data_IF_215500393135
#
_entry.id   IF_215500393135
#
_cell.length_a   1.000
_cell.length_b   1.000
_cell.length_c   1.000
_cell.angle_alpha   90.00
_cell.angle_beta   90.00
_cell.angle_gamma   90.00
#
_symmetry.space_group_name_H-M   'P 1'
#
loop_
_entity.id
_entity.type
_entity.pdbx_description
1 polymer ?
#
# COMPACT_ATOMS: atom_id res chain seq x y z
N UNK A 1 34.15 39.74 -49.32
CA UNK A 1 35.48 39.38 -48.07
C UNK A 1 34.74 39.59 -46.87
N UNK A 2 34.90 38.68 -45.77
CA UNK A 2 33.97 38.86 -44.58
C UNK A 2 34.74 39.61 -43.76
N UNK A 3 34.04 40.24 -42.95
CA UNK A 3 34.24 39.54 -41.37
C UNK A 3 32.81 39.06 -40.14
N UNK A 4 32.47 38.10 -39.56
CA UNK A 4 33.57 37.18 -38.53
C UNK A 4 33.36 37.94 -37.10
N UNK A 5 32.68 38.25 -36.38
CA UNK A 5 32.83 38.05 -34.90
C UNK A 5 31.32 37.87 -34.47
N UNK A 6 31.16 36.35 -34.32
CA UNK A 6 29.83 35.73 -33.33
C UNK A 6 30.10 34.19 -32.57
N UNK A 7 31.34 34.31 -32.21
CA UNK A 7 32.21 32.73 -31.91
C UNK A 7 32.88 32.61 -30.85
N UNK A 8 32.46 33.99 -30.10
CA UNK A 8 33.51 34.39 -28.67
C UNK A 8 32.31 33.93 -27.55
N UNK A 9 31.49 33.94 -26.87
CA UNK A 9 30.32 33.74 -26.24
C UNK A 9 29.85 32.31 -25.80
N UNK A 10 29.73 31.41 -26.62
CA UNK A 10 29.09 30.41 -26.56
C UNK A 10 30.93 29.22 -25.88
N UNK A 11 32.02 29.73 -26.03
CA UNK A 11 32.51 29.15 -25.54
C UNK A 11 32.70 28.56 -23.89
N UNK A 12 32.39 29.89 -23.43
CA UNK A 12 32.65 29.88 -21.63
C UNK A 12 31.47 29.56 -20.97
N UNK A 13 30.29 28.44 -21.65
CA UNK A 13 29.57 27.96 -20.87
C UNK A 13 29.80 26.88 -20.89
N UNK A 14 30.51 25.99 -21.66
CA UNK A 14 30.79 24.74 -21.61
C UNK A 14 31.83 24.52 -20.66
N UNK A 15 32.50 24.94 -19.00
CA UNK A 15 33.44 24.77 -18.59
C UNK A 15 33.24 24.76 -16.77
N UNK A 16 31.61 25.16 -17.06
CA UNK A 16 31.28 24.53 -15.48
C UNK A 16 30.36 22.90 -15.74
N UNK A 17 31.45 21.98 -15.75
CA UNK A 17 30.57 20.69 -15.30
C UNK A 17 29.98 20.93 -14.07
N UNK A 18 28.60 20.34 -14.19
CA UNK A 18 28.13 19.80 -13.04
C UNK A 18 28.06 18.39 -13.01
N UNK A 19 29.48 18.55 -11.88
CA UNK A 19 29.48 17.56 -10.96
C UNK A 19 29.31 17.50 -9.64
N UNK A 20 27.82 18.04 -9.69
CA UNK A 20 26.80 17.91 -8.64
C UNK A 20 26.60 16.53 -7.98
N UNK A 21 27.63 16.02 -6.87
CA UNK A 21 27.73 14.60 -6.64
C UNK A 21 26.39 14.43 -5.23
N UNK A 22 25.07 13.93 -5.40
CA UNK A 22 24.13 14.14 -4.79
C UNK A 22 24.07 13.59 -2.96
N UNK A 23 25.55 13.76 -2.56
CA UNK A 23 26.16 13.73 -1.21
C UNK A 23 27.21 14.67 -0.65
N UNK A 24 26.78 15.95 -1.43
CA UNK A 24 27.92 16.87 -0.65
C UNK A 24 27.21 17.74 0.86
N UNK A 25 27.52 17.36 1.36
CA UNK A 25 27.37 18.06 2.96
C UNK A 25 28.75 18.37 3.36
N UNK A 26 29.47 19.59 3.24
CA UNK A 26 29.59 20.64 4.22
C UNK A 26 29.96 21.94 3.49
N UNK A 27 29.35 22.81 3.08
CA UNK A 27 29.63 24.22 2.78
C UNK A 27 28.07 24.86 2.59
N UNK A 28 28.23 25.60 3.75
CA UNK A 28 27.20 26.59 4.53
C UNK A 28 26.38 28.42 3.53
N UNK A 29 27.41 28.15 2.19
CA UNK A 29 27.25 28.99 1.00
C UNK A 29 26.57 28.28 -0.36
N UNK A 30 26.41 27.11 -0.11
CA UNK A 30 25.95 26.03 -0.54
C UNK A 30 24.14 26.36 -0.67
N UNK A 31 23.10 26.82 0.37
CA UNK A 31 22.15 26.42 0.95
C UNK A 31 21.65 28.07 0.33
N UNK A 32 22.11 28.50 0.45
CA UNK A 32 21.41 30.24 0.01
C UNK A 32 21.64 29.80 -1.65
N UNK A 33 22.11 29.53 -2.28
CA UNK A 33 22.42 29.59 -3.75
C UNK A 33 20.96 28.55 -4.06
N UNK A 34 20.95 27.57 -3.42
CA UNK A 34 19.63 26.42 -3.68
C UNK A 34 18.44 26.76 -3.38
N UNK A 35 17.93 27.94 -2.16
CA UNK A 35 16.76 28.42 -2.00
C UNK A 35 16.75 29.56 -3.19
N UNK A 36 17.58 30.22 -3.82
CA UNK A 36 17.25 31.22 -4.84
C UNK A 36 16.72 30.12 -6.26
N UNK A 37 17.20 29.10 -6.54
CA UNK A 37 16.64 28.26 -7.45
C UNK A 37 15.13 27.61 -7.50
N UNK A 38 13.97 28.34 -6.18
CA UNK A 38 12.78 28.33 -5.86
C UNK A 38 12.53 29.24 -5.97
N UNK A 39 12.92 30.74 -6.43
CA UNK A 39 12.27 32.44 -6.44
C UNK A 39 11.54 32.69 -8.01
N UNK A 40 12.05 31.36 -9.03
CA UNK A 40 11.49 31.74 -10.37
C UNK A 40 10.11 30.94 -10.20
N UNK A 41 9.06 31.33 -10.35
CA UNK A 41 7.40 30.79 -10.24
C UNK A 41 7.39 29.93 -11.05
N UNK A 42 7.50 30.13 -12.28
CA UNK A 42 7.55 28.90 -13.56
C UNK A 42 8.69 27.87 -13.31
N UNK A 43 9.89 27.68 -12.61
CA UNK A 43 10.38 26.50 -12.31
C UNK A 43 9.54 25.73 -11.29
N UNK A 44 9.50 26.58 -9.84
CA UNK A 44 8.36 25.86 -8.95
C UNK A 44 7.67 25.28 -9.40
N UNK A 45 6.48 26.12 -10.67
CA UNK A 45 5.35 25.32 -10.95
C UNK A 45 5.49 23.80 -11.59
N UNK A 46 6.59 24.02 -12.63
CA UNK A 46 7.49 22.82 -13.43
C UNK A 46 7.70 21.57 -12.24
N UNK A 47 8.53 21.89 -11.27
CA UNK A 47 9.14 21.19 -10.71
C UNK A 47 8.13 20.40 -9.49
N UNK A 48 6.80 21.30 -8.95
CA UNK A 48 5.63 20.80 -8.50
C UNK A 48 4.38 19.57 -9.31
N UNK A 49 4.47 20.47 -10.27
CA UNK A 49 3.69 19.18 -11.53
C UNK A 49 4.50 18.13 -11.37
N UNK A 50 5.90 18.18 -11.60
CA UNK A 50 6.42 16.65 -11.91
C UNK A 50 6.44 15.74 -11.06
N UNK A 51 6.46 16.51 -9.79
CA UNK A 51 6.40 15.49 -8.27
C UNK A 51 4.97 15.21 -8.10
N UNK A 52 4.07 16.09 -8.44
CA UNK A 52 2.48 15.54 -8.19
C UNK A 52 2.19 14.48 -9.31
N UNK A 53 2.65 14.29 -10.52
CA UNK A 53 2.40 13.51 -11.07
C UNK A 53 3.30 11.98 -11.07
N UNK A 54 4.77 12.17 -10.45
CA UNK A 54 5.17 11.27 -9.65
C UNK A 54 4.49 10.63 -8.53
N UNK A 55 3.94 11.32 -8.09
CA UNK A 55 3.28 10.87 -6.84
C UNK A 55 2.25 10.30 -6.92
N UNK A 56 1.08 10.72 -7.93
CA UNK A 56 -0.18 10.13 -8.46
C UNK A 56 0.54 8.22 -9.21
N UNK A 57 1.70 8.36 -9.92
CA UNK A 57 1.90 7.21 -10.37
C UNK A 57 2.26 5.93 -9.39
N UNK A 58 3.63 6.44 -7.97
CA UNK A 58 3.44 5.79 -7.43
C UNK A 58 2.21 5.41 -6.37
N UNK A 59 1.14 6.02 -6.32
CA UNK A 59 -0.14 5.75 -5.51
C UNK A 59 -1.09 5.21 -6.75
N UNK A 60 -0.42 4.18 -7.72
CA UNK A 60 -1.38 4.47 -8.98
C UNK A 60 -2.70 4.90 -9.39
N UNK A 61 -2.97 6.49 -9.08
CA UNK A 61 -3.91 6.95 -9.27
C UNK A 61 -3.50 7.43 -10.35
N UNK A 62 -5.12 7.94 -11.06
CA UNK A 62 -4.85 8.70 -12.47
C UNK A 62 -4.98 10.19 -12.08
N UNK A 63 -5.72 10.45 -11.05
CA UNK A 63 -5.98 11.89 -10.61
C UNK A 63 -6.16 11.88 -9.21
N UNK A 64 -5.80 13.04 -8.11
CA UNK A 64 -5.87 13.11 -7.12
C UNK A 64 -7.59 12.91 -6.53
N UNK A 65 -7.88 11.65 -5.84
CA UNK A 65 -9.36 11.81 -5.42
C UNK A 65 -10.08 12.49 -4.81
N UNK A 66 -11.05 13.09 -5.77
CA UNK A 66 -11.92 14.21 -5.43
C UNK A 66 -13.47 13.42 -4.20
N UNK A 67 -13.11 13.43 -3.17
CA UNK A 67 -14.06 12.57 -2.06
C UNK A 67 -15.74 13.84 -2.76
N UNK A 68 -16.07 12.64 -3.13
CA UNK A 68 -17.47 12.90 -3.53
C UNK A 68 -18.38 13.96 -2.12
N UNK A 69 -19.44 14.22 -1.98
CA UNK A 69 -20.03 15.14 -0.86
C UNK A 69 -20.10 13.93 -0.18
N UNK A 70 -20.31 13.72 1.03
CA UNK A 70 -21.13 13.04 2.02
C UNK A 70 -20.71 11.83 2.07
N UNK A 71 -19.61 11.01 1.50
CA UNK A 71 -19.39 9.62 1.76
C UNK A 71 -18.68 9.46 3.51
N UNK A 72 -20.16 8.40 3.99
CA UNK A 72 -19.83 8.08 5.07
C UNK A 72 -18.91 6.33 4.92
N UNK A 73 -18.12 6.39 5.77
CA UNK A 73 -16.79 5.07 5.61
C UNK A 73 -17.92 3.72 6.45
N UNK A 74 -18.50 2.74 5.78
CA UNK A 74 -18.97 1.75 6.23
C UNK A 74 -17.97 1.15 7.59
N UNK A 75 -18.61 0.63 8.68
CA UNK A 75 -17.79 0.12 9.57
C UNK A 75 -16.54 -0.95 9.74
N UNK A 76 -17.29 -1.57 8.91
CA UNK A 76 -16.41 -3.07 7.99
C UNK A 76 -15.33 -2.63 7.18
N UNK A 77 -15.29 -1.87 6.41
CA UNK A 77 -13.94 -0.63 5.58
C UNK A 77 -12.80 -0.30 6.86
N UNK A 78 -13.45 0.04 7.50
CA UNK A 78 -12.26 0.44 8.90
C UNK A 78 -12.11 -0.23 9.68
N UNK A 79 -12.93 -1.00 10.46
CA UNK A 79 -12.46 -2.66 11.05
C UNK A 79 -11.36 -3.13 10.19
N UNK A 80 -11.36 -3.44 8.66
CA UNK A 80 -10.77 -4.80 7.61
C UNK A 80 -9.73 -3.75 7.55
N UNK A 81 -9.70 -2.12 7.74
CA UNK A 81 -7.91 -1.75 7.56
C UNK A 81 -7.30 -1.37 9.01
N UNK A 82 -7.88 -1.97 9.86
CA UNK A 82 -7.41 -2.18 11.39
C UNK A 82 -6.49 -3.51 11.48
N UNK A 83 -7.61 -4.49 10.85
CA UNK A 83 -7.40 -5.68 11.18
C UNK A 83 -5.84 -5.77 9.83
N UNK A 84 -6.02 -5.52 8.36
CA UNK A 84 -4.84 -5.71 7.53
C UNK A 84 -3.78 -4.59 7.60
N UNK A 85 -3.94 -4.02 8.20
CA UNK A 85 -2.92 -2.82 8.74
C UNK A 85 -1.90 -3.78 10.05
N UNK A 86 -2.47 -3.86 11.12
CA UNK A 86 -1.66 -4.67 12.19
C UNK A 86 -1.33 -5.83 11.89
N UNK A 87 -1.17 -6.78 10.40
CA UNK A 87 -1.09 -8.08 10.42
C UNK A 87 -1.87 -9.47 11.03
N UNK A 88 -2.91 -8.82 11.75
CA UNK A 88 -4.36 -9.36 12.56
C UNK A 88 -5.31 -9.91 11.35
N UNK A 89 -4.74 -9.92 9.81
CA UNK A 89 -6.10 -10.68 8.90
C UNK A 89 -6.22 -11.87 8.68
N UNK A 90 -6.96 -13.00 9.21
CA UNK A 90 -6.97 -14.23 9.02
C UNK A 90 -7.29 -14.37 7.16
N UNK A 91 -6.36 -15.06 6.97
CA UNK A 91 -6.49 -14.96 5.59
C UNK A 91 -7.71 -15.83 5.03
N UNK A 92 -8.17 -15.44 3.91
CA UNK A 92 -9.40 -15.92 3.16
C UNK A 92 -9.28 -17.43 3.01
N UNK A 93 -10.77 -18.48 3.08
CA UNK A 93 -10.13 -19.63 3.31
C UNK A 93 -9.48 -20.54 2.18
N UNK A 94 -8.99 -19.59 0.70
CA UNK A 94 -8.94 -20.35 -0.68
C UNK A 94 -7.00 -19.35 -0.79
N UNK A 95 -6.36 -18.42 0.06
CA UNK A 95 -5.57 -17.86 -0.52
C UNK A 95 -4.68 -17.64 0.68
N UNK A 96 -3.28 -18.16 0.70
CA UNK A 96 -2.41 -17.88 1.55
C UNK A 96 -1.46 -16.39 1.57
N UNK A 97 -2.33 -15.72 0.90
CA UNK A 97 -1.66 -14.18 0.74
C UNK A 97 -2.41 -13.24 1.04
N UNK A 98 -2.18 -12.05 1.95
CA UNK A 98 -2.81 -11.07 2.06
C UNK A 98 -3.15 -10.16 1.06
N UNK A 99 -4.58 -9.70 0.61
CA UNK A 99 -5.28 -8.61 -0.31
C UNK A 99 -4.10 -7.31 -0.55
N UNK A 100 -3.47 -6.54 -1.91
CA UNK A 100 -3.02 -5.86 -1.63
C UNK A 100 -3.78 -4.28 -1.89
N UNK A 101 -4.79 -5.01 -2.25
CA UNK A 101 -5.93 -3.67 -2.57
C UNK A 101 -7.37 -4.27 -2.35
N UNK A 102 -8.48 -3.90 -1.16
CA UNK A 102 -9.69 -3.73 -1.32
C UNK A 102 -10.65 -2.58 -1.82
N UNK A 103 -11.26 -2.91 -2.44
CA UNK A 103 -12.22 -1.69 -2.37
C UNK A 103 -13.66 -1.74 -2.10
N UNK A 104 -14.15 -1.15 -1.22
CA UNK A 104 -15.64 -1.28 -0.83
C UNK A 104 -16.71 0.02 -1.70
N UNK A 105 -17.66 -0.80 -2.40
CA UNK A 105 -18.54 -0.28 -3.33
C UNK A 105 -19.97 -0.20 -2.69
N UNK A 106 -20.51 0.87 -2.12
CA UNK A 106 -21.71 1.26 -2.02
C UNK A 106 -23.08 0.99 -2.96
N UNK A 107 -24.10 0.13 -2.65
CA UNK A 107 -25.29 0.50 -3.32
C UNK A 107 -25.97 1.46 -3.82
N UNK A 108 -26.33 2.09 -4.89
CA UNK A 108 -26.56 2.88 -5.60
C UNK A 108 -28.07 2.84 -5.43
N UNK A 109 -29.10 3.53 -4.65
CA UNK A 109 -30.64 3.30 -4.30
C UNK A 109 -30.81 3.84 -5.47
N UNK A 110 -31.38 3.00 -6.37
CA UNK A 110 -32.04 3.76 -7.68
C UNK A 110 -33.59 3.80 -6.63
N UNK A 111 -34.23 5.06 -6.89
CA UNK A 111 -35.36 5.21 -6.54
C UNK A 111 -36.16 4.39 -7.70
N UNK A 112 -36.68 3.53 -7.10
CA UNK A 112 -37.94 2.80 -8.23
C UNK A 112 -39.22 2.79 -8.13
N UNK A 113 -39.17 3.97 -8.97
CA UNK A 113 -40.77 4.62 -8.81
C UNK A 113 -41.70 4.16 -9.36
N UNK A 114 -41.89 2.71 -8.97
CA UNK A 114 -43.11 1.92 -8.99
C UNK A 114 -43.38 1.72 -7.91
N UNK A 115 -44.09 3.03 -7.15
CA UNK A 115 -45.66 2.23 -6.27
C UNK A 115 -45.45 0.85 -5.68
N UNK A 116 -45.80 1.19 -4.59
CA UNK A 116 -46.52 0.06 -3.26
C UNK A 116 -46.69 -1.40 -3.70
N UNK A 117 -46.11 -1.73 -4.54
CA UNK A 117 -46.04 -3.50 -4.91
C UNK A 117 -45.39 -4.11 -4.20
N UNK A 118 -45.43 -5.07 -2.71
CA UNK A 118 -44.41 -6.08 -2.61
C UNK A 118 -44.15 -7.16 -3.18
N UNK A 119 -42.54 -6.22 -3.93
CA UNK A 119 -41.86 -7.20 -4.61
C UNK A 119 -41.12 -8.07 -3.71
N UNK A 120 -41.33 -9.29 -4.27
CA UNK A 120 -40.77 -10.33 -4.20
C UNK A 120 -39.06 -11.08 -4.29
N UNK A 121 -38.85 -10.13 -4.91
CA UNK A 121 -37.19 -10.01 -4.96
C UNK A 121 -37.14 -8.26 -4.33
N UNK A 122 -35.66 -7.88 -4.27
CA UNK A 122 -34.85 -6.42 -4.03
C UNK A 122 -33.57 -6.51 -5.07
N UNK A 123 -33.15 -5.42 -5.73
CA UNK A 123 -32.29 -5.33 -6.21
C UNK A 123 -30.92 -4.57 -6.15
N UNK A 124 -30.09 -4.81 -6.22
CA UNK A 124 -28.58 -4.18 -5.64
C UNK A 124 -28.29 -3.38 -7.16
N UNK A 125 -26.97 -1.91 -6.92
CA UNK A 125 -26.75 -1.92 -8.37
C UNK A 125 -25.41 -1.15 -8.00
N UNK A 126 -24.38 -1.72 -8.35
CA UNK A 126 -22.69 -0.84 -8.12
C UNK A 126 -22.41 -1.04 -9.21
N UNK A 127 -21.30 0.33 -9.30
CA UNK A 127 -20.75 1.13 -10.31
C UNK A 127 -19.18 0.55 -10.01
N UNK A 128 -19.51 -0.09 -11.01
CA UNK A 128 -17.60 -1.17 -10.60
C UNK A 128 -16.83 -0.46 -12.23
N UNK A 129 -17.31 0.98 -12.29
CA UNK A 129 -16.04 1.86 -13.57
C UNK A 129 -14.32 1.91 -12.78
N UNK A 130 -14.09 2.07 -11.49
CA UNK A 130 -13.36 2.68 -11.21
C UNK A 130 -12.66 1.09 -10.34
N UNK A 131 -12.76 0.14 -10.74
CA UNK A 131 -12.63 -1.50 -10.38
C UNK A 131 -10.93 -1.67 -10.86
N UNK A 132 -9.57 -1.51 -10.46
CA UNK A 132 -8.08 -1.68 -11.32
C UNK A 132 -8.40 -3.06 -11.93
N UNK A 133 -8.80 -3.61 -13.51
CA UNK A 133 -9.22 -4.61 -13.75
C UNK A 133 -7.62 -5.26 -14.55
N UNK A 134 -6.40 -4.32 -14.29
CA UNK A 134 -5.41 -5.01 -14.23
C UNK A 134 -4.76 -6.33 -13.15
N UNK A 135 -5.64 -5.76 -12.32
CA UNK A 135 -5.47 -6.99 -10.77
C UNK A 135 -6.06 -8.14 -10.56
N UNK A 136 -5.84 -9.12 -9.60
CA UNK A 136 -5.96 -10.40 -9.95
C UNK A 136 -7.13 -10.42 -8.89
N UNK A 137 -8.43 -10.47 -9.37
CA UNK A 137 -9.32 -10.63 -8.23
C UNK A 137 -9.42 -11.89 -7.28
N UNK A 138 -8.79 -11.64 -6.18
CA UNK A 138 -8.78 -13.04 -4.92
C UNK A 138 -10.42 -13.45 -4.84
N UNK A 139 -11.05 -12.36 -3.92
CA UNK A 139 -12.48 -12.82 -3.61
C UNK A 139 -13.72 -11.27 -3.65
N UNK A 140 -14.60 -11.96 -3.84
CA UNK A 140 -15.57 -10.66 -3.85
C UNK A 140 -16.94 -10.97 -3.20
N UNK A 141 -17.21 -10.53 -1.90
CA UNK A 141 -18.35 -10.41 -1.11
C UNK A 141 -19.37 -9.67 -0.98
N UNK A 142 -20.56 -9.82 -1.26
CA UNK A 142 -21.74 -8.79 -1.13
C UNK A 142 -22.53 -8.95 0.45
N UNK A 143 -22.44 -8.22 1.23
CA UNK A 143 -22.40 -7.33 2.51
C UNK A 143 -23.65 -7.03 2.20
N UNK A 144 -25.07 -7.68 3.10
CA UNK A 144 -26.51 -6.96 3.05
C UNK A 144 -26.36 -7.47 4.30
N UNK A 145 -27.25 -6.12 4.92
CA UNK A 145 -27.60 -5.77 6.56
C UNK A 145 -29.01 -6.22 6.74
N UNK A 146 -29.38 -7.23 7.15
CA UNK A 146 -30.51 -7.56 7.73
C UNK A 146 -30.69 -6.77 8.96
N UNK A 147 -31.78 -6.49 9.03
CA UNK A 147 -32.58 -5.97 10.77
C UNK A 147 -32.97 -6.74 10.90
N UNK A 148 -33.09 -6.33 12.78
CA UNK A 148 -34.07 -7.34 13.85
C UNK A 148 -35.54 -6.81 13.56
N UNK A 149 -35.98 -8.51 13.31
CA UNK A 149 -37.62 -7.89 13.27
C UNK A 149 -38.35 -8.35 13.89
N UNK A 150 -38.72 -7.55 15.27
CA UNK A 150 -38.93 -7.40 16.56
C UNK A 150 -40.78 -7.87 16.25
N UNK A 151 -41.44 -7.57 15.36
CA UNK A 151 -42.63 -7.50 15.06
C UNK A 151 -42.93 -8.57 13.71
N UNK A 152 -42.55 -9.95 13.44
CA UNK A 152 -43.01 -10.69 12.57
C UNK A 152 -44.57 -10.70 12.93
N UNK A 153 -45.29 -10.78 11.99
CA UNK A 153 -46.75 -10.87 11.91
C UNK A 153 -46.51 -12.11 12.58
N UNK A 154 -47.56 -12.63 13.84
CA UNK A 154 -47.83 -14.33 14.45
C UNK A 154 -48.80 -14.73 12.74
N UNK A 155 -49.48 -14.09 12.01
CA UNK A 155 -50.32 -14.93 10.98
C UNK A 155 -48.82 -15.38 9.69
N UNK A 156 -47.72 -14.00 9.91
CA UNK A 156 -46.68 -14.47 9.04
C UNK A 156 -45.97 -15.50 9.07
N UNK A 157 -45.29 -15.71 10.31
CA UNK A 157 -44.32 -16.73 10.95
C UNK A 157 -45.55 -17.98 11.06
N UNK A 158 -46.55 -18.10 11.42
CA UNK A 158 -47.70 -19.72 11.32
C UNK A 158 -47.33 -20.10 9.58
N UNK A 159 -47.31 -19.08 8.61
CA UNK A 159 -47.33 -19.70 7.53
C UNK A 159 -46.12 -19.88 6.83
N UNK A 160 -45.05 -19.29 7.02
CA UNK A 160 -43.51 -19.14 6.46
C UNK A 160 -42.58 -20.01 7.77
N UNK A 161 -42.67 -20.18 8.75
CA UNK A 161 -42.11 -20.35 9.51
C UNK A 161 -41.21 -19.57 10.18
N UNK A 162 -40.14 -19.81 10.98
CA UNK A 162 -39.13 -18.63 11.02
C UNK A 162 -37.64 -18.99 9.96
N UNK A 163 -37.49 -20.31 9.14
CA UNK A 163 -36.06 -20.19 9.01
C UNK A 163 -36.28 -19.90 7.72
N UNK A 164 -35.89 -19.48 6.90
CA UNK A 164 -35.16 -18.44 5.94
C UNK A 164 -34.11 -18.89 5.15
N UNK A 165 -34.06 -18.92 3.79
CA UNK A 165 -33.48 -18.75 2.60
C UNK A 165 -33.15 -17.59 1.76
N UNK A 166 -32.04 -16.92 2.02
CA UNK A 166 -31.74 -15.64 1.49
C UNK A 166 -31.05 -16.52 -0.33
N UNK A 167 -31.57 -15.58 -0.95
CA UNK A 167 -30.68 -16.29 -2.30
C UNK A 167 -29.80 -15.23 -3.67
N UNK A 168 -29.10 -15.25 -3.48
CA UNK A 168 -28.38 -13.93 -4.41
C UNK A 168 -28.15 -14.36 -5.58
N UNK A 169 -28.77 -13.44 -7.09
CA UNK A 169 -28.95 -13.69 -8.14
C UNK A 169 -28.25 -12.60 -9.21
N UNK A 170 -27.53 -13.27 -9.83
CA UNK A 170 -26.80 -12.37 -10.86
C UNK A 170 -27.63 -12.44 -12.69
N UNK A 171 -27.59 -12.35 -13.69
CA UNK A 171 -27.34 -11.81 -15.03
C UNK A 171 -26.42 -13.23 -15.61
N UNK A 172 -27.14 -14.09 -15.96
CA UNK A 172 -26.35 -15.39 -17.04
C UNK A 172 -26.00 -14.42 -18.60
N UNK A 173 -26.69 -13.78 -19.26
CA UNK A 173 -25.82 -13.04 -20.07
C UNK A 173 -25.74 -11.59 -19.65
N UNK A 174 -24.68 -11.27 -20.15
CA UNK A 174 -24.79 -9.10 -19.53
C UNK A 174 -24.82 -8.67 -21.00
N UNK A 175 -24.96 -9.05 -22.18
CA UNK A 175 -25.27 -9.03 -23.21
C UNK A 175 -26.98 -7.62 -23.66
N UNK A 176 -27.73 -8.79 -22.79
CA UNK A 176 -29.06 -8.15 -22.87
C UNK A 176 -29.08 -6.65 -22.44
N UNK A 177 -29.81 -5.93 -23.02
CA UNK A 177 -29.75 -4.35 -22.35
C UNK A 177 -30.73 -4.44 -21.44
N UNK A 178 -30.84 -3.36 -20.48
CA UNK A 178 -31.64 -3.23 -19.44
C UNK A 178 -32.60 -2.09 -19.12
N UNK A 179 -33.60 -3.03 -20.74
CA UNK A 179 -34.78 -2.01 -20.65
C UNK A 179 -36.14 -2.59 -20.52
N UNK A 180 -35.51 -4.17 -20.03
CA UNK A 180 -36.38 -4.98 -19.45
C UNK A 180 -36.00 -5.65 -17.95
N UNK A 181 -37.27 -5.23 -16.94
CA UNK A 181 -37.15 -5.45 -15.63
C UNK A 181 -37.08 -7.39 -15.74
N UNK A 182 -36.54 -7.84 -14.94
CA UNK A 182 -36.01 -9.35 -14.80
C UNK A 182 -37.54 -9.84 -14.47
N UNK A 183 -37.75 -10.58 -15.69
CA UNK A 183 -38.94 -11.61 -15.36
C UNK A 183 -38.86 -12.73 -15.41
N UNK A 184 -37.61 -13.22 -16.63
CA UNK A 184 -37.70 -14.50 -16.72
C UNK A 184 -36.41 -15.32 -15.44
N UNK A 185 -36.62 -16.19 -14.88
CA UNK A 185 -35.69 -17.37 -14.55
C UNK A 185 -34.88 -18.01 -15.20
N UNK A 186 -35.06 -17.52 -16.35
CA UNK A 186 -34.20 -18.86 -17.16
C UNK A 186 -32.85 -17.56 -17.73
N UNK A 187 -33.07 -15.89 -17.31
CA UNK A 187 -32.20 -15.15 -17.46
C UNK A 187 -31.01 -14.51 -16.59
N UNK A 188 -30.81 -15.60 -15.10
CA UNK A 188 -30.81 -15.69 -14.00
C UNK A 188 -29.77 -16.66 -13.34
N UNK A 189 -29.11 -16.27 -12.97
CA UNK A 189 -27.75 -17.55 -12.36
C UNK A 189 -27.81 -17.27 -10.69
N UNK A 190 -27.94 -18.48 -9.73
CA UNK A 190 -28.03 -18.65 -8.76
C UNK A 190 -26.34 -18.51 -8.52
N UNK A 191 -25.66 -17.28 -7.43
CA UNK A 191 -24.40 -17.53 -7.29
C UNK A 191 -24.31 -17.81 -6.20
N UNK A 192 -24.86 -17.16 -5.10
CA UNK A 192 -24.65 -18.17 -3.66
C UNK A 192 -26.21 -17.69 -2.72
N UNK A 193 -25.91 -18.41 -1.53
CA UNK A 193 -27.56 -18.67 -0.61
C UNK A 193 -27.23 -18.98 0.79
N UNK A 194 -27.51 -18.38 1.29
CA UNK A 194 -27.63 -18.20 3.29
C UNK A 194 -28.46 -18.76 3.78
N UNK A 195 -28.97 -19.73 4.56
CA UNK A 195 -30.07 -19.60 5.40
C UNK A 195 -29.33 -19.17 6.93
N UNK A 196 -30.80 -18.31 7.11
CA UNK A 196 -30.79 -17.65 8.79
C UNK A 196 -32.16 -17.96 9.23
N UNK A 197 -32.21 -17.87 10.51
CA UNK A 197 -33.81 -17.86 11.41
C UNK A 197 -33.60 -16.21 11.75
N UNK A 198 -35.17 -15.89 11.86
CA UNK A 198 -35.30 -14.78 12.27
C UNK A 198 -35.18 -14.79 13.77
N UNK A 199 -35.00 -15.82 14.43
CA UNK A 199 -34.65 -15.82 15.68
C UNK A 199 -33.27 -15.10 16.21
N UNK A 200 -32.70 -15.46 15.11
CA UNK A 200 -31.06 -15.19 15.50
C UNK A 200 -30.73 -14.27 16.18
N UNK A 201 -31.23 -12.89 16.34
CA UNK A 201 -30.65 -11.64 16.69
C UNK A 201 -31.39 -10.80 16.66
N UNK A 202 -31.16 -10.27 18.17
CA UNK A 202 -31.73 -8.76 18.72
C UNK A 202 -31.02 -7.59 18.06
N UNK A 203 -29.92 -8.02 17.59
CA UNK A 203 -28.74 -6.60 17.01
C UNK A 203 -29.21 -7.00 15.37
N UNK A 204 -28.80 -6.09 14.32
CA UNK A 204 -28.02 -5.87 13.20
C UNK A 204 -27.23 -6.79 12.83
N UNK A 205 -27.48 -7.45 11.61
CA UNK A 205 -27.05 -8.95 11.13
C UNK A 205 -26.26 -8.51 9.55
N UNK A 206 -24.97 -8.67 9.29
CA UNK A 206 -24.02 -8.72 8.35
C UNK A 206 -24.05 -9.67 7.33
N UNK A 207 -25.13 -10.10 6.42
CA UNK A 207 -25.14 -11.38 5.33
C UNK A 207 -24.39 -11.31 4.96
N UNK A 208 -23.33 -12.18 4.43
CA UNK A 208 -22.29 -12.51 3.52
C UNK A 208 -22.58 -13.37 2.53
N UNK A 209 -22.57 -12.93 0.99
CA UNK A 209 -22.84 -13.59 -0.61
C UNK A 209 -20.87 -13.46 -1.10
N UNK A 210 -20.79 -14.53 -1.68
CA UNK A 210 -19.73 -14.62 -2.64
C UNK A 210 -20.13 -14.40 -4.07
N UNK A 211 -19.99 -13.11 -4.74
CA UNK A 211 -20.57 -13.13 -5.58
C UNK A 211 -19.18 -12.92 -6.78
N UNK A 212 -18.02 -13.57 -6.77
CA UNK A 212 -17.04 -12.95 -7.68
C UNK A 212 -17.43 -13.84 -8.93
N UNK A 213 -17.88 -14.37 -9.59
CA UNK A 213 -18.23 -15.27 -10.70
C UNK A 213 -19.02 -14.45 -12.01
N UNK A 214 -19.34 -13.61 -10.77
CA UNK A 214 -20.68 -12.45 -11.56
C UNK A 214 -19.79 -11.36 -11.80
N UNK A 215 -18.73 -10.64 -11.09
CA UNK A 215 -18.22 -9.65 -10.80
C UNK A 215 -17.11 -9.66 -12.39
N UNK A 216 -16.59 -11.18 -12.03
CA UNK A 216 -15.36 -11.54 -13.58
C UNK A 216 -16.52 -11.82 -14.70
N UNK A 217 -17.31 -11.66 -15.02
CA UNK A 217 -18.34 -11.95 -16.24
C UNK A 217 -18.54 -10.20 -16.51
N UNK A 218 -18.81 -9.48 -15.91
CA UNK A 218 -18.72 -8.33 -15.71
C UNK A 218 -17.35 -7.26 -16.45
N UNK A 219 -16.30 -7.43 -15.73
CA UNK A 219 -15.31 -7.59 -16.22
C UNK A 219 -14.79 -7.87 -17.49
N UNK A 220 -15.05 -8.87 -17.93
CA UNK A 220 -14.58 -9.75 -19.33
C UNK A 220 -15.46 -9.21 -20.58
N UNK A 221 -17.12 -8.77 -20.08
CA UNK A 221 -17.92 -7.86 -20.88
C UNK A 221 -17.57 -6.34 -20.71
N UNK A 222 -16.45 -5.92 -19.99
CA UNK A 222 -16.49 -4.23 -19.77
C UNK A 222 -17.46 -3.28 -19.80
N UNK A 223 -18.16 -3.87 -18.59
CA UNK A 223 -19.55 -3.09 -18.38
C UNK A 223 -18.82 -2.28 -16.92
N UNK A 224 -19.34 -1.02 -16.25
CA UNK A 224 -19.33 -0.19 -15.75
C UNK A 224 -19.92 -0.26 -14.42
N UNK A 225 -21.45 -1.55 -14.42
CA UNK A 225 -22.38 -1.58 -13.15
C UNK A 225 -22.49 -3.65 -13.68
N UNK A 226 -22.44 -3.49 -11.87
CA UNK A 226 -22.29 -4.79 -11.74
C UNK A 226 -24.73 -4.43 -10.50
N UNK A 227 -25.06 -5.40 -11.38
CA UNK A 227 -26.74 -5.76 -10.62
C UNK A 227 -26.74 -7.37 -10.10
N UNK A 228 -26.90 -7.52 -8.83
CA UNK A 228 -27.60 -8.20 -8.43
C UNK A 228 -29.21 -8.46 -7.46
N UNK A 229 -29.26 -9.57 -7.95
CA UNK A 229 -31.09 -9.86 -7.40
C UNK A 229 -31.34 -10.98 -5.70
N UNK A 230 -31.72 -10.04 -4.78
CA UNK A 230 -31.62 -10.69 -3.61
C UNK A 230 -33.12 -11.25 -3.71
N UNK A 231 -33.66 -12.83 -3.76
CA UNK A 231 -34.55 -13.35 -3.62
C UNK A 231 -34.78 -14.06 -1.46
N UNK A 232 -35.91 -14.24 -1.40
CA UNK A 232 -35.79 -14.90 -0.12
C UNK A 232 -37.22 -15.99 -0.13
N UNK A 233 -36.54 -17.15 0.14
CA UNK A 233 -37.53 -17.84 0.44
C UNK A 233 -37.77 -18.42 1.72
N UNK A 234 -39.21 -19.00 2.24
CA UNK A 234 -39.35 -19.94 3.30
C UNK A 234 -38.91 -21.35 3.34
N UNK A 235 -37.99 -21.68 3.73
CA UNK A 235 -37.58 -22.78 4.11
C UNK A 235 -39.23 -23.87 4.44
N UNK A 236 -39.68 -24.09 5.13
CA UNK A 236 -41.04 -24.45 5.65
C UNK A 236 -41.88 -24.47 4.37
N UNK A 237 -42.50 -23.61 3.49
CA UNK A 237 -43.21 -23.73 2.82
C UNK A 237 -42.86 -23.24 1.25
N UNK A 238 -41.42 -23.25 1.37
CA UNK A 238 -41.06 -23.28 -0.27
C UNK A 238 -41.12 -21.54 -0.72
N UNK A 239 -42.14 -20.80 -0.41
CA UNK A 239 -42.76 -19.57 -0.92
C UNK A 239 -41.83 -18.78 -0.75
N UNK A 240 -41.84 -17.47 -1.95
CA UNK A 240 -41.25 -16.66 -1.97
C UNK A 240 -41.95 -15.23 -1.43
N UNK A 241 -41.06 -14.62 -0.35
CA UNK A 241 -41.19 -14.14 0.65
C UNK A 241 -40.53 -12.69 0.21
N UNK A 242 -41.01 -11.32 0.51
CA UNK A 242 -40.67 -9.75 0.58
C UNK A 242 -39.75 -9.78 1.34
N UNK A 243 -38.55 -9.38 1.11
CA UNK A 243 -37.42 -9.43 1.56
C UNK A 243 -37.25 -8.08 2.75
N UNK A 244 -38.03 -7.30 2.65
CA UNK A 244 -38.65 -6.24 3.58
C UNK A 244 -38.90 -6.89 4.82
N UNK A 245 -39.84 -7.98 5.13
CA UNK A 245 -40.55 -8.84 5.88
C UNK A 245 -39.71 -9.39 6.60
N UNK A 246 -38.58 -9.76 6.39
CA UNK A 246 -37.58 -10.26 7.22
C UNK A 246 -36.45 -9.40 7.25
N UNK A 247 -36.37 -8.52 7.11
CA UNK A 247 -35.53 -7.51 7.95
C UNK A 247 -34.29 -6.69 6.96
N UNK A 248 -34.94 -6.86 5.46
CA UNK A 248 -33.64 -6.72 4.25
C UNK A 248 -33.78 -5.76 3.70
N UNK A 249 -35.01 -5.00 3.97
CA UNK A 249 -35.48 -3.57 3.50
C UNK A 249 -34.51 -2.71 3.40
N UNK A 250 -34.02 -1.84 1.98
CA UNK A 250 -33.39 -1.13 1.26
C UNK A 250 -33.57 0.36 2.35
N UNK A 251 -34.71 0.62 2.12
CA UNK A 251 -35.53 1.99 2.26
C UNK A 251 -35.13 2.69 3.62
N UNK A 252 -35.13 4.17 3.29
CA UNK A 252 -35.12 4.91 4.99
C UNK A 252 -33.41 4.70 6.10
N UNK A 253 -32.41 4.06 5.03
CA UNK A 253 -31.18 3.63 5.48
C UNK A 253 -30.01 5.10 5.38
N UNK A 254 -28.84 5.00 6.34
CA UNK A 254 -28.24 6.01 6.19
C UNK A 254 -27.10 4.85 5.17
N UNK A 255 -26.28 5.71 4.83
CA UNK A 255 -25.59 5.50 3.53
C UNK A 255 -24.19 4.08 4.14
N UNK A 256 -23.85 4.31 5.33
CA UNK A 256 -22.74 3.38 5.92
C UNK A 256 -23.72 2.06 6.24
N UNK A 257 -25.34 1.66 5.67
CA UNK A 257 -26.35 0.98 6.25
C UNK A 257 -26.63 0.24 5.04
N UNK A 258 -26.04 1.27 3.80
CA UNK A 258 -26.54 0.12 2.44
C UNK A 258 -25.72 -1.07 2.20
N UNK A 259 -25.93 -1.72 1.11
CA UNK A 259 -25.72 -3.19 0.64
C UNK A 259 -23.88 -2.62 -0.01
N UNK A 260 -23.22 -3.10 0.86
CA UNK A 260 -21.69 -3.31 0.63
C UNK A 260 -21.02 -4.40 -0.34
N UNK A 261 -21.04 -4.01 -1.36
CA UNK A 261 -20.03 -4.93 -2.41
C UNK A 261 -18.46 -4.50 -2.12
N UNK A 262 -17.23 -5.61 -1.48
CA UNK A 262 -16.21 -5.99 -1.04
C UNK A 262 -15.52 -6.47 -2.04
N UNK A 263 -14.75 -5.76 -3.41
CA UNK A 263 -14.01 -6.85 -3.88
C UNK A 263 -12.24 -6.72 -3.52
N UNK A 264 -11.75 -7.80 -3.26
CA UNK A 264 -10.35 -8.27 -2.55
C UNK A 264 -9.37 -8.48 -4.26
N UNK A 265 -8.53 -7.37 -4.37
CA UNK A 265 -7.27 -7.59 -5.40
C UNK A 265 -6.13 -7.71 -4.89
N UNK A 266 -5.14 -8.39 -5.85
CA UNK A 266 -3.85 -8.61 -5.33
C UNK A 266 -2.75 -8.10 -6.86
N UNK A 267 -1.84 -7.68 -7.16
CA UNK A 267 -0.65 -6.70 -7.78
C UNK A 267 -0.23 -7.62 -8.56
N UNK A 268 -0.24 -8.77 -8.16
CA UNK A 268 0.66 -10.46 -7.93
C UNK A 268 2.10 -9.83 -8.05
N UNK A 269 2.34 -8.74 -7.89
CA UNK A 269 3.93 -8.39 -7.12
C UNK A 269 4.25 -8.85 -5.94
N UNK A 270 3.81 -8.55 -5.11
CA UNK A 270 4.01 -8.99 -3.44
C UNK A 270 5.25 -10.95 -3.90
N UNK A 271 4.48 -11.55 -4.76
CA UNK A 271 5.31 -13.20 -5.12
C UNK A 271 6.61 -12.68 -4.91
N UNK A 272 7.18 -11.61 -5.58
CA UNK A 272 8.49 -11.50 -5.96
C UNK A 272 8.92 -10.72 -4.92
N UNK A 273 8.78 -10.37 -3.79
CA UNK A 273 9.08 -9.36 -3.23
C UNK A 273 10.16 -9.75 -1.94
N UNK A 274 9.95 -11.25 -1.72
CA UNK A 274 10.04 -12.03 -0.37
C UNK A 274 11.61 -13.16 -1.06
N UNK A 275 11.54 -12.77 -2.62
CA UNK A 275 13.23 -13.72 -3.00
C UNK A 275 13.85 -12.95 -4.11
N UNK A 276 14.81 -11.90 -3.58
CA UNK A 276 15.80 -11.68 -4.68
C UNK A 276 16.65 -10.49 -3.81
N UNK A 277 17.20 -11.08 -2.96
CA UNK A 277 18.75 -9.93 -2.86
C UNK A 277 19.29 -9.56 -3.80
N UNK A 278 19.54 -8.96 -3.84
CA UNK A 278 20.61 -8.02 -4.95
C UNK A 278 21.84 -8.47 -4.64
N UNK A 279 22.68 -9.75 -5.48
CA UNK A 279 23.74 -10.07 -5.45
C UNK A 279 24.08 -11.37 -5.42
N UNK A 280 24.21 -12.22 -6.62
CA UNK A 280 24.48 -13.47 -6.77
C UNK A 280 25.00 -13.85 -8.27
N UNK A 281 26.05 -12.21 -8.75
CA UNK A 281 26.37 -12.20 -10.00
C UNK A 281 28.15 -11.79 -9.07
N UNK A 282 29.05 -12.65 -9.99
CA UNK A 282 30.41 -12.15 -8.90
C UNK A 282 30.89 -13.40 -8.26
N UNK A 283 30.23 -14.28 -8.58
CA UNK A 283 31.16 -15.66 -8.17
C UNK A 283 31.82 -16.15 -9.44
N UNK A 284 32.62 -15.83 -9.81
CA UNK A 284 33.31 -16.05 -11.24
C UNK A 284 34.84 -15.16 -11.61
N UNK A 285 36.00 -14.86 -11.07
CA UNK A 285 36.83 -14.32 -11.01
C UNK A 285 37.45 -14.01 -9.87
N UNK A 286 38.24 -14.91 -9.34
CA UNK A 286 39.29 -14.65 -8.45
C UNK A 286 40.16 -15.85 -8.66
N UNK A 287 40.52 -16.40 -9.36
CA UNK A 287 42.29 -16.88 -9.44
C UNK A 287 43.31 -16.16 -9.81
N UNK A 288 43.79 -15.56 -8.56
CA UNK A 288 44.92 -15.49 -8.67
C UNK A 288 45.58 -15.21 -7.16
N UNK A 289 45.93 -15.95 -6.29
CA UNK A 289 47.41 -16.35 -5.69
C UNK A 289 47.27 -17.29 -4.78
N UNK A 290 47.93 -18.40 -5.17
CA UNK A 290 47.84 -19.89 -4.33
C UNK A 290 49.16 -19.69 -4.13
N UNK A 291 49.64 -19.62 -2.32
CA UNK A 291 50.86 -19.63 -1.56
C UNK A 291 50.09 -21.22 -0.78
N UNK A 292 51.05 -22.17 -1.42
CA UNK A 292 51.50 -23.43 -0.80
C UNK A 292 50.86 -23.94 0.45
N UNK A 293 50.37 -25.35 0.75
CA UNK A 293 49.50 -25.52 2.20
C UNK A 293 51.20 -26.23 2.30
N UNK A 294 50.94 -25.78 3.86
CA UNK A 294 51.96 -27.05 4.64
C UNK A 294 51.23 -27.34 5.48
N UNK A 295 51.02 -28.99 5.70
CA UNK A 295 50.54 -29.44 6.78
C UNK A 295 50.46 -29.69 8.29
N UNK A 296 49.88 -29.83 9.42
CA UNK A 296 49.60 -29.90 10.66
C UNK A 296 50.21 -30.44 11.51
N UNK A 297 50.54 -30.32 12.64
CA UNK A 297 50.49 -31.08 13.99
C UNK A 297 52.40 -31.32 14.20
N UNK A 298 52.40 -31.04 15.37
CA UNK A 298 53.49 -31.36 16.48
C UNK A 298 52.98 -30.35 17.85
N UNK A 299 52.68 -31.00 19.19
CA UNK A 299 52.56 -30.92 20.25
C UNK A 299 54.09 -30.18 20.89
N UNK A 300 53.77 -29.38 21.41
CA UNK A 300 55.08 -28.90 22.66
C UNK A 300 55.09 -27.80 23.96
N UNK A 301 55.24 -28.09 24.38
CA UNK A 301 54.99 -26.71 26.06
C UNK A 301 55.65 -25.92 25.87
N UNK A 302 55.71 -24.73 27.01
CA UNK A 302 56.24 -24.06 27.54
C UNK A 302 55.96 -22.37 26.61
N UNK A 303 55.97 -21.28 27.08
CA UNK A 303 56.28 -20.83 28.22
C UNK A 303 55.18 -19.42 28.25
N UNK A 304 54.65 -19.42 29.75
CA UNK A 304 54.48 -17.92 29.34
C UNK A 304 54.85 -16.81 30.12
N UNK A 305 55.18 -15.78 29.10
CA UNK A 305 56.16 -14.57 29.90
C UNK A 305 55.27 -13.50 30.00
N UNK A 306 55.10 -13.73 31.60
CA UNK A 306 54.61 -12.19 31.94
C UNK A 306 55.58 -11.18 31.96
N UNK A 307 54.67 -10.60 30.96
CA UNK A 307 55.49 -9.07 31.27
C UNK A 307 55.48 -8.17 32.25
N UNK A 308 56.10 -8.26 33.47
CA UNK A 308 55.56 -7.15 34.71
C UNK A 308 55.87 -5.84 34.12
N UNK A 309 54.56 -5.10 34.29
CA UNK A 309 54.98 -3.36 33.47
C UNK A 309 54.98 -2.66 34.89
N UNK A 310 56.43 -2.65 35.68
CA UNK A 310 56.43 -1.46 36.77
C UNK A 310 55.53 -0.30 36.36
N UNK A 311 54.29 -0.31 37.58
CA UNK A 311 53.48 0.97 37.65
C UNK A 311 54.61 1.96 37.84
N UNK A 312 55.20 2.89 37.50
CA UNK A 312 55.32 4.18 37.63
C UNK A 312 53.85 5.31 37.87
N UNK A 313 53.94 6.01 38.87
CA UNK A 313 53.34 6.97 38.93
C UNK A 313 53.73 8.18 38.51
N UNK A 314 53.43 8.78 36.72
CA UNK A 314 53.89 10.32 36.95
C UNK A 314 52.68 10.98 36.32
N UNK A 315 51.73 11.82 36.88
CA UNK A 315 50.85 12.29 36.02
C UNK A 315 51.09 13.24 34.60
N UNK A 316 50.19 12.84 33.91
CA UNK A 316 49.76 13.42 32.59
C UNK A 316 48.46 13.14 32.09
N UNK A 317 47.60 14.21 32.28
CA UNK A 317 45.94 14.72 31.98
C UNK A 317 46.15 14.33 30.23
N UNK A 318 45.90 13.04 29.96
CA UNK A 318 45.39 12.52 28.40
C UNK A 318 44.36 13.00 28.08
N UNK A 319 44.00 13.92 26.91
CA UNK A 319 42.78 14.66 26.72
C UNK A 319 41.88 13.53 26.46
N UNK A 320 40.90 13.92 26.84
CA UNK A 320 39.31 13.23 26.30
C UNK A 320 39.16 12.64 25.28
N UNK A 321 40.39 11.25 25.27
CA UNK A 321 39.49 10.51 23.57
C UNK A 321 38.29 9.73 23.40
N UNK A 322 36.71 9.98 24.33
CA UNK A 322 35.54 9.99 24.75
C UNK A 322 34.94 10.80 23.93
N UNK A 323 35.13 11.91 23.66
CA UNK A 323 34.42 13.24 23.12
C UNK A 323 34.18 12.89 21.41
N UNK A 324 35.36 12.52 21.00
CA UNK A 324 35.80 12.34 19.26
C UNK A 324 35.44 11.23 18.47
N UNK A 325 35.24 10.01 19.65
CA UNK A 325 34.73 8.72 19.09
C UNK A 325 32.73 8.72 19.41
N UNK A 326 32.66 9.38 20.46
CA UNK A 326 30.52 9.96 20.16
C UNK A 326 30.29 10.40 19.43
N UNK A 327 30.91 11.71 18.57
CA UNK A 327 30.95 12.94 17.72
C UNK A 327 31.27 11.70 16.16
N UNK A 328 31.92 11.02 15.68
CA UNK A 328 32.00 10.18 15.14
C UNK A 328 31.19 9.51 14.73
N UNK A 329 30.26 8.86 15.60
CA UNK A 329 29.38 7.73 15.59
C UNK A 329 28.31 8.85 15.63
N UNK A 330 27.59 10.07 15.56
CA UNK A 330 26.72 10.58 15.57
C UNK A 330 26.54 11.25 14.24
N UNK A 331 28.03 11.52 13.52
CA UNK A 331 27.81 11.79 12.03
C UNK A 331 28.06 10.75 10.85
N UNK A 332 28.30 9.40 11.20
CA UNK A 332 27.90 8.25 10.80
C UNK A 332 26.62 8.21 10.18
N UNK A 333 26.57 7.52 8.73
CA UNK A 333 25.49 7.27 8.07
C UNK A 333 24.39 5.98 8.93
N UNK A 334 23.20 6.49 9.08
CA UNK A 334 21.92 6.08 9.98
C UNK A 334 20.73 6.73 9.60
N UNK A 335 19.44 5.63 9.51
CA UNK A 335 18.41 5.71 9.84
C UNK A 335 18.28 7.23 10.78
N UNK A 336 17.28 8.72 10.40
CA UNK A 336 16.82 10.01 11.14
C UNK A 336 15.44 9.32 11.10
N UNK A 337 14.59 10.57 12.13
CA UNK A 337 13.45 10.48 12.22
C UNK A 337 12.79 11.47 10.87
N UNK A 338 11.64 11.12 10.43
CA UNK A 338 11.07 11.99 9.51
C UNK A 338 9.84 11.97 9.22
N UNK A 339 8.70 12.62 9.39
CA UNK A 339 7.16 12.09 9.24
C UNK A 339 6.43 12.48 8.51
N UNK A 340 5.87 12.33 7.77
CA UNK A 340 4.91 12.74 6.72
C UNK A 340 3.82 12.87 7.25
N UNK A 341 2.78 14.33 7.02
CA UNK A 341 1.83 14.46 7.62
C UNK A 341 0.83 14.47 6.07
N UNK A 342 -0.52 14.33 5.98
CA UNK A 342 -1.22 13.91 5.08
C UNK A 342 -2.18 15.30 5.35
N UNK A 343 -2.27 15.99 6.15
CA UNK A 343 -2.58 17.47 6.15
C UNK A 343 -2.14 18.20 5.45
N UNK A 344 -0.35 18.62 5.84
CA UNK A 344 0.38 19.01 5.28
C UNK A 344 0.65 18.89 4.21
N UNK A 345 0.34 17.92 3.26
CA UNK A 345 0.01 17.52 1.92
C UNK A 345 -0.85 17.53 1.31
N UNK A 346 -1.90 18.39 2.09
CA UNK A 346 -3.39 18.28 1.13
C UNK A 346 -4.29 17.47 1.10
N UNK A 347 -3.87 15.67 2.01
CA UNK A 347 -4.90 14.54 1.31
C UNK A 347 -5.42 14.52 2.43
N UNK A 348 -5.58 15.29 3.58
CA UNK A 348 -6.82 14.96 4.60
C UNK A 348 -8.05 14.75 4.14
N UNK A 349 -8.70 15.73 2.95
CA UNK A 349 -10.16 15.26 2.36
C UNK A 349 -10.48 13.79 2.07
N UNK A 350 -9.48 13.39 1.11
CA UNK A 350 -9.79 11.79 0.82
C UNK A 350 -9.30 10.74 1.30
N UNK A 351 -8.25 11.04 2.13
CA UNK A 351 -7.23 9.71 2.78
C UNK A 351 -8.05 10.07 4.31
N UNK A 352 -8.58 8.72 4.57
CA UNK A 352 -9.47 8.39 5.79
C UNK A 352 -8.29 8.05 6.89
N UNK A 353 -7.58 7.30 6.65
CA UNK A 353 -6.77 7.37 7.14
C UNK A 353 -5.45 6.24 6.55
N UNK A 354 -3.82 6.17 7.31
CA UNK A 354 -3.66 6.81 8.52
C UNK A 354 -3.52 8.56 8.39
N UNK A 355 -3.40 9.22 9.53
CA UNK A 355 -3.48 10.65 9.14
C UNK A 355 -1.93 10.81 9.12
N UNK A 356 -1.06 10.11 9.03
CA UNK A 356 0.49 10.91 8.62
C UNK A 356 1.24 9.13 9.24
N UNK A 357 2.48 9.55 8.65
CA UNK A 357 3.29 8.28 8.69
C UNK A 357 4.67 8.52 9.47
N UNK A 358 5.71 7.55 10.14
CA UNK A 358 6.86 7.61 9.92
C UNK A 358 8.02 6.74 8.67
N UNK A 359 7.59 8.23 8.09
CA UNK A 359 8.50 7.56 6.60
C UNK A 359 10.40 7.11 7.01
N UNK A 360 10.76 8.51 8.17
CA UNK A 360 12.30 8.05 7.87
C UNK A 360 13.14 8.29 6.81
N UNK A 361 14.69 9.08 6.90
CA UNK A 361 15.25 9.21 6.07
C UNK A 361 16.81 8.76 6.21
N UNK A 362 17.34 8.22 5.38
CA UNK A 362 18.95 8.35 5.80
C UNK A 362 19.71 9.31 5.36
N UNK A 363 20.15 9.61 6.29
CA UNK A 363 21.41 11.06 6.51
C UNK A 363 22.32 10.43 7.58
N UNK A 364 24.07 11.08 6.59
CA UNK A 364 25.37 11.24 7.82
C UNK A 364 26.19 10.53 6.64
N UNK A 365 27.65 10.32 6.92
CA UNK A 365 28.58 10.19 6.47
C UNK A 365 29.04 8.71 6.36
N UNK A 366 29.66 8.21 5.32
CA UNK A 366 30.02 7.15 4.84
C UNK A 366 31.73 7.45 4.70
N UNK A 367 32.23 7.34 5.72
CA UNK A 367 33.60 6.95 6.14
C UNK A 367 34.48 5.54 6.06
N UNK A 368 35.51 5.76 5.60
CA UNK A 368 37.06 4.58 6.26
C UNK A 368 36.83 4.16 7.18
N UNK A 369 36.98 3.57 7.92
CA UNK A 369 36.08 2.32 7.56
C UNK A 369 34.72 2.26 7.66
N UNK A 370 34.41 1.66 6.77
CA UNK A 370 32.86 1.61 6.90
C UNK A 370 32.52 0.11 7.44
N UNK A 371 31.25 0.68 8.49
CA UNK A 371 30.43 -0.25 9.18
C UNK A 371 30.07 -1.23 8.63
N UNK A 372 30.21 -3.09 8.91
CA UNK A 372 29.43 -3.87 8.47
C UNK A 372 28.04 -3.79 7.69
N UNK A 373 27.57 -3.22 8.89
CA UNK A 373 26.23 -3.85 9.11
C UNK A 373 25.57 -2.79 8.00
N UNK A 374 26.09 -1.80 7.83
CA UNK A 374 25.43 -1.09 6.58
C UNK A 374 25.79 -1.65 5.24
N UNK A 375 26.47 -2.69 4.90
CA UNK A 375 26.16 -3.82 3.69
C UNK A 375 26.62 -2.90 2.70
N UNK A 376 27.91 -2.25 2.86
CA UNK A 376 28.47 -1.74 1.02
C UNK A 376 28.48 -2.51 0.45
N UNK A 377 28.14 -2.33 -0.57
CA UNK A 377 29.49 -2.89 -1.68
C UNK A 377 30.46 -2.80 -1.94
N UNK A 378 31.46 -3.93 -3.24
CA UNK A 378 32.50 -3.71 -2.87
C UNK A 378 32.80 -2.55 -3.33
N UNK A 379 31.78 -1.59 -4.53
CA UNK A 379 32.11 -0.70 -5.22
C UNK A 379 32.13 0.38 -4.00
N UNK A 380 31.10 0.93 -3.36
CA UNK A 380 31.21 1.86 -2.02
C UNK A 380 32.32 1.69 -0.91
N UNK A 381 33.11 0.34 -1.02
CA UNK A 381 34.15 0.58 -0.14
C UNK A 381 35.47 1.02 -0.66
N UNK A 382 35.68 0.33 -1.86
CA UNK A 382 37.07 0.63 -2.93
C UNK A 382 36.81 2.31 -2.64
N UNK A 383 35.29 2.94 -3.74
CA UNK A 383 35.32 4.51 -3.19
C UNK A 383 35.68 5.06 -2.02
N UNK A 384 35.06 4.48 -0.84
CA UNK A 384 35.20 4.79 0.29
C UNK A 384 36.75 5.17 0.87
N UNK A 385 37.59 3.91 0.34
CA UNK A 385 39.21 4.30 0.75
C UNK A 385 39.26 4.82 0.21
N UNK A 386 39.78 4.92 -1.44
CA UNK A 386 40.08 6.14 -2.04
C UNK A 386 39.83 7.17 -1.76
N UNK A 387 38.53 7.94 -1.81
CA UNK A 387 38.31 9.07 -0.84
C UNK A 387 39.06 9.15 0.38
N UNK A 388 39.13 8.38 1.26
CA UNK A 388 40.11 8.60 2.59
C UNK A 388 41.31 9.06 2.33
N UNK A 389 42.12 8.82 1.32
CA UNK A 389 43.41 8.68 1.07
C UNK A 389 43.97 9.44 -0.31
N UNK A 390 42.68 10.31 -0.77
CA UNK A 390 42.70 11.04 -2.47
C UNK A 390 41.38 11.41 -2.00
N UNK A 391 40.58 12.31 -1.17
CA UNK A 391 39.54 12.76 -1.72
C UNK A 391 39.31 13.62 -3.06
N UNK A 392 39.95 13.82 -3.36
CA UNK A 392 40.45 15.07 -5.12
C UNK A 392 39.75 13.44 -6.70
N UNK A 393 40.19 11.97 -6.00
CA UNK A 393 39.81 11.20 -7.35
C UNK A 393 38.71 10.23 -6.93
N UNK A 394 38.17 10.52 -5.61
CA UNK A 394 36.67 9.83 -5.58
C UNK A 394 35.89 10.30 -4.61
N UNK A 395 34.38 10.67 -5.12
CA UNK A 395 33.88 10.82 -3.78
C UNK A 395 33.36 10.39 -2.70
N UNK A 396 32.90 10.64 -1.31
CA UNK A 396 32.24 9.64 -0.59
C UNK A 396 30.85 8.46 -1.26
N UNK A 397 31.34 7.28 -0.57
CA UNK A 397 29.94 6.65 -0.93
C UNK A 397 28.70 7.72 -0.21
N UNK A 398 27.47 7.00 -0.92
CA UNK A 398 26.40 7.84 -0.80
C UNK A 398 25.64 7.23 0.73
N UNK A 399 24.85 8.04 1.88
CA UNK A 399 24.10 7.11 2.46
C UNK A 399 22.66 7.10 2.01
N UNK A 400 22.02 6.03 1.46
CA UNK A 400 21.14 6.02 0.96
C UNK A 400 19.95 4.47 1.80
N UNK A 401 18.55 4.83 1.73
CA UNK A 401 18.00 3.56 2.25
C UNK A 401 18.45 2.23 1.01
N UNK A 402 18.55 1.52 2.17
CA UNK A 402 18.44 -0.34 1.70
C UNK A 402 17.85 -1.34 1.57
N UNK A 403 16.62 -0.70 2.62
CA UNK A 403 15.75 -1.89 3.10
C UNK A 403 14.58 -0.86 3.39
N UNK A 404 13.07 -1.07 2.67
CA UNK A 404 11.89 -0.73 3.26
C UNK A 404 10.80 -1.54 3.39
N UNK A 405 9.83 -0.53 4.34
CA UNK A 405 8.76 -1.50 4.38
C UNK A 405 7.56 -0.60 3.87
N UNK A 406 6.24 -1.10 3.86
CA UNK A 406 5.37 -0.91 3.60
C UNK A 406 4.38 0.16 4.32
N UNK A 407 3.29 0.54 4.06
CA UNK A 407 2.41 1.47 4.38
C UNK A 407 0.78 0.86 4.24
N UNK A 408 -0.24 0.97 4.83
CA UNK A 408 -1.52 0.45 4.48
C UNK A 408 -2.11 1.76 4.50
N UNK A 409 -2.94 2.50 3.26
CA UNK A 409 -3.42 3.66 3.39
C UNK A 409 -5.20 3.18 3.02
N UNK A 410 -5.77 3.79 3.49
CA UNK A 410 -7.28 3.76 3.35
C UNK A 410 -7.70 5.39 2.89
N UNK A 411 -8.24 5.33 2.04
CA UNK A 411 -9.26 6.52 1.55
C UNK A 411 -10.33 6.26 0.58
N UNK A 412 -10.88 7.47 0.24
CA UNK A 412 -11.87 7.70 -0.75
C UNK A 412 -11.75 8.40 -2.39
N UNK A 413 -12.24 7.57 -2.94
CA UNK A 413 -12.28 7.65 -4.61
C UNK A 413 -13.19 7.59 -5.24
N UNK A 414 -14.11 8.74 -5.77
CA UNK A 414 -15.30 8.78 -6.91
C UNK A 414 -16.29 8.24 -6.02
N UNK A 415 -16.81 8.19 -4.92
CA UNK A 415 -17.31 7.46 -3.94
C UNK A 415 -17.27 6.59 -3.21
N UNK A 416 -16.18 5.48 -3.45
CA UNK A 416 -15.84 4.18 -3.15
C UNK A 416 -14.63 4.31 -1.85
N UNK A 417 -15.07 3.64 -0.85
CA UNK A 417 -13.63 3.39 0.03
C UNK A 417 -12.72 2.21 -0.93
N UNK A 418 -11.82 2.78 -0.46
CA UNK A 418 -10.25 2.05 -1.07
C UNK A 418 -9.35 1.88 0.26
N UNK A 419 -9.10 0.36 0.33
CA UNK A 419 -7.86 -0.16 0.57
C UNK A 419 -6.84 -0.03 0.08
N UNK A 420 -5.70 0.38 0.73
CA UNK A 420 -4.48 -0.43 -0.61
C UNK A 420 -3.00 -0.25 0.18
N UNK A 421 -2.33 -1.28 0.21
CA UNK A 421 -0.87 -1.47 0.31
C UNK A 421 0.25 -0.66 -1.08
N UNK A 422 1.14 0.04 0.53
CA UNK A 422 2.12 0.58 -0.68
C UNK A 422 3.29 0.36 -0.33
N UNK A 423 4.03 -0.66 -1.06
CA UNK A 423 5.40 -0.84 -0.37
C UNK A 423 6.60 -0.17 -1.06
N UNK A 424 7.69 -0.34 -0.17
CA UNK A 424 8.93 1.27 -0.23
C UNK A 424 8.64 2.63 0.23
N UNK A 425 7.75 2.66 1.23
CA UNK A 425 6.82 4.01 1.56
C UNK A 425 7.88 4.29 2.81
N UNK A 426 8.32 3.22 3.62
CA UNK A 426 8.90 3.77 5.21
C UNK A 426 10.53 2.84 4.87
N UNK A 427 11.44 3.95 5.41
CA UNK A 427 13.31 3.33 5.47
C UNK A 427 13.23 2.41 6.56
N UNK A 428 13.45 1.21 6.79
CA UNK A 428 13.75 0.64 7.79
C UNK A 428 15.26 0.42 7.89
N UNK A 429 15.88 0.30 6.90
CA UNK A 429 17.89 0.28 7.01
C UNK A 429 18.60 1.17 5.93
N UNK A 430 19.30 1.77 6.26
CA UNK A 430 20.45 2.73 5.14
C UNK A 430 21.76 2.44 5.19
N UNK A 431 22.34 1.95 4.15
CA UNK A 431 23.52 1.72 3.31
C UNK A 431 24.22 2.73 2.78
N UNK A 432 25.88 2.30 2.86
CA UNK A 432 26.34 3.28 1.89
C UNK A 432 26.65 2.46 0.58
N UNK A 433 26.17 3.37 -0.29
CA UNK A 433 26.35 2.65 -1.81
C UNK A 433 26.99 3.33 -2.85
#
# INVERSE_FOLDING_TARGET
MKPATSLFWLSLVLLLGLAGSCCDQHSSDGLKRKWEVWTHPFLRKRAMELAQKRLLSILGLDSFPSPGRNVIPHNYMLELYRNLSSGNYKTLRNTNMPPTSVVGITDQERSDSSSFTRKSHQMFSFNVSNLPFSDKILDVQLRVLRLPTSNVEKSFSARHGTTYRAKIYGKRNIETPTLVPFHSNSSLELLDSLEFDTSDGSSDQWNVFSVKRSLEKVQRAKKSSQVLELRVESVTSGELVPPEQVGFSKSGRLHNKHALLVVFTTDGRSSQAIRKPVSKENKDSSNAISMTKYNDSAEAEHTRVRREAKFRFGGNKKPRRGTKKRRRRKDSCRRKPMHVDFKQLGWSNWVIAPRGYSAYLCEGLCEFPIDDYLKPTNHATVQTILNSVAPTLAPRACCSPNKFSAISILYIDKGNIIYKKYEDMVVERCGCK
#
